data_IF_819211647580
#
_entry.id   IF_819211647580
#
_cell.length_a   1.000
_cell.length_b   1.000
_cell.length_c   1.000
_cell.angle_alpha   90.00
_cell.angle_beta   90.00
_cell.angle_gamma   90.00
#
_symmetry.space_group_name_H-M   'P 1'
#
loop_
_entity.id
_entity.type
_entity.pdbx_description
1 polymer ?
#
# COMPACT_ATOMS: atom_id res chain seq x y z
N UNK A 1 -31.86 23.63 14.87
CA UNK A 1 -30.90 23.04 13.57
C UNK A 1 -29.52 22.29 13.99
N UNK A 2 -29.68 21.09 13.34
CA UNK A 2 -27.79 20.16 13.91
C UNK A 2 -27.45 21.08 13.15
N UNK A 3 -26.02 21.84 13.57
CA UNK A 3 -25.32 22.36 13.63
C UNK A 3 -24.07 21.34 12.62
N UNK A 4 -24.09 21.67 11.65
CA UNK A 4 -23.13 20.51 10.70
C UNK A 4 -21.71 20.81 11.59
N UNK A 5 -20.76 19.76 11.96
CA UNK A 5 -19.66 19.81 12.75
C UNK A 5 -18.76 20.66 11.63
N UNK A 6 -18.29 20.87 10.46
CA UNK A 6 -17.06 20.98 10.06
C UNK A 6 -18.03 22.41 8.73
N UNK A 7 -19.16 22.42 9.45
CA UNK A 7 -19.46 23.73 8.52
C UNK A 7 -18.87 25.12 8.94
N UNK A 8 -18.56 25.80 7.50
CA UNK A 8 -17.59 27.03 7.34
C UNK A 8 -16.06 26.46 7.84
N UNK A 9 -15.75 25.61 7.25
CA UNK A 9 -14.00 25.32 7.50
C UNK A 9 -13.72 24.17 6.17
N UNK A 10 -12.81 24.76 5.26
CA UNK A 10 -11.62 24.58 4.50
C UNK A 10 -11.18 23.39 4.86
N UNK A 11 -10.92 22.30 4.16
CA UNK A 11 -10.29 20.77 4.46
C UNK A 11 -9.49 20.71 3.30
N UNK A 12 -8.14 20.59 3.12
CA UNK A 12 -7.08 20.29 1.95
C UNK A 12 -6.92 19.07 2.27
N UNK A 13 -7.15 18.26 0.86
CA UNK A 13 -7.13 16.77 1.18
C UNK A 13 -5.49 16.82 0.22
N UNK A 14 -4.40 15.87 0.42
CA UNK A 14 -3.15 15.33 -0.34
C UNK A 14 -2.89 14.46 -0.92
N UNK A 15 -4.19 13.49 -0.50
CA UNK A 15 -4.10 11.97 -1.10
C UNK A 15 -3.79 11.95 -2.82
N UNK A 16 -3.29 11.00 -2.69
CA UNK A 16 -3.70 10.78 -4.69
C UNK A 16 -5.12 10.51 -5.03
N UNK A 17 -5.48 11.03 -6.59
CA UNK A 17 -6.70 10.86 -6.87
C UNK A 17 -7.19 9.54 -6.97
N UNK A 18 -8.80 9.11 -7.08
CA UNK A 18 -9.45 8.20 -6.95
C UNK A 18 -9.02 6.89 -6.05
N UNK A 19 -8.72 6.95 -4.99
CA UNK A 19 -8.43 6.13 -4.09
C UNK A 19 -8.58 5.93 -2.63
N UNK A 20 -9.57 4.89 -2.63
CA UNK A 20 -9.93 5.15 -0.85
C UNK A 20 -11.39 5.48 -0.65
N UNK A 21 -11.88 5.57 -0.14
CA UNK A 21 -13.54 5.63 0.47
C UNK A 21 -13.99 7.40 0.45
N UNK A 22 -15.05 7.62 0.08
CA UNK A 22 -15.26 9.33 0.00
C UNK A 22 -14.87 9.95 1.33
N UNK A 23 -13.52 9.86 1.24
CA UNK A 23 -13.10 11.18 2.48
C UNK A 23 -13.46 13.04 2.33
N UNK A 24 -14.09 12.89 0.93
CA UNK A 24 -14.21 14.12 0.10
C UNK A 24 -15.50 14.13 0.83
N UNK A 25 -16.83 13.08 0.51
CA UNK A 25 -18.13 12.76 0.36
C UNK A 25 -18.31 12.65 2.39
N UNK A 26 -17.56 12.22 3.23
CA UNK A 26 -17.54 12.24 4.38
C UNK A 26 -17.68 13.75 4.96
N UNK A 27 -16.32 14.70 4.11
CA UNK A 27 -16.72 15.77 4.84
C UNK A 27 -17.28 17.16 4.70
N UNK A 28 -17.50 16.56 3.07
CA UNK A 28 -19.06 17.76 2.66
C UNK A 28 -20.14 17.38 3.48
N UNK A 29 -20.52 16.21 4.05
CA UNK A 29 -21.65 15.62 4.24
C UNK A 29 -21.63 16.36 5.96
N UNK A 30 -20.39 16.39 6.56
CA UNK A 30 -20.70 17.04 7.29
C UNK A 30 -20.33 18.15 7.59
N UNK A 31 -20.25 19.39 6.41
CA UNK A 31 -20.40 20.47 6.45
C UNK A 31 -19.31 21.08 5.84
N UNK A 32 -17.91 20.63 5.28
CA UNK A 32 -16.74 21.21 5.02
C UNK A 32 -16.73 21.60 3.59
N UNK A 33 -16.26 22.78 3.05
CA UNK A 33 -15.63 22.83 1.92
C UNK A 33 -14.20 22.06 1.92
N UNK A 34 -13.99 21.29 0.59
CA UNK A 34 -12.96 20.41 0.05
C UNK A 34 -12.43 21.10 -0.76
N UNK A 35 -10.95 21.35 -0.81
CA UNK A 35 -10.11 20.86 -2.03
C UNK A 35 -9.26 20.38 -1.53
N UNK A 36 -8.98 19.53 -3.56
CA UNK A 36 -8.17 18.38 -3.15
C UNK A 36 -6.62 18.65 -3.80
N UNK A 37 -5.69 18.42 -3.48
CA UNK A 37 -4.29 18.93 -3.46
C UNK A 37 -3.53 17.84 -3.51
N UNK A 38 -3.25 16.30 -4.66
CA UNK A 38 -2.66 15.32 -4.89
C UNK A 38 -1.43 15.59 -4.67
N UNK A 39 -0.46 15.67 -3.90
CA UNK A 39 0.85 15.51 -3.53
C UNK A 39 1.46 14.41 -4.08
N UNK A 40 1.45 13.59 -4.20
CA UNK A 40 1.43 12.17 -4.94
C UNK A 40 0.49 11.74 -5.56
N UNK A 41 1.72 10.90 -7.00
CA UNK A 41 0.69 9.97 -7.96
C UNK A 41 1.31 8.55 -7.43
N UNK A 42 0.04 7.61 -7.77
CA UNK A 42 0.50 6.21 -7.68
C UNK A 42 0.57 5.09 -9.13
N UNK A 43 1.62 5.09 -9.63
CA UNK A 43 1.19 4.05 -10.71
C UNK A 43 2.01 2.78 -10.49
N UNK A 44 1.17 1.40 -11.49
CA UNK A 44 1.07 0.25 -11.30
C UNK A 44 2.01 -0.32 -12.45
N UNK A 45 3.31 0.51 -12.83
CA UNK A 45 3.78 -0.31 -13.68
C UNK A 45 5.27 -1.10 -12.96
N UNK A 46 5.09 -2.10 -12.75
CA UNK A 46 5.97 -3.45 -12.29
C UNK A 46 7.41 -3.28 -13.57
N UNK A 47 8.03 -3.61 -13.69
CA UNK A 47 9.01 -4.45 -14.21
C UNK A 47 8.80 -5.44 -15.00
N UNK A 48 8.39 -5.60 -16.25
CA UNK A 48 8.00 -6.60 -16.70
C UNK A 48 8.60 -8.01 -16.92
N UNK A 49 10.04 -7.81 -16.63
CA UNK A 49 10.68 -9.52 -16.96
C UNK A 49 10.88 -9.56 -15.65
N UNK A 50 10.88 -8.49 -14.49
CA UNK A 50 11.01 -9.24 -12.92
C UNK A 50 9.80 -9.92 -12.82
N UNK A 51 8.34 -9.13 -13.05
CA UNK A 51 7.16 -9.99 -13.03
C UNK A 51 6.82 -11.00 -14.13
N UNK A 52 7.23 -11.38 -14.78
CA UNK A 52 7.34 -12.07 -15.89
C UNK A 52 7.98 -13.57 -14.70
N UNK A 53 9.35 -13.42 -14.79
CA UNK A 53 10.35 -14.72 -13.50
C UNK A 53 9.36 -14.82 -12.24
N UNK A 54 8.90 -13.73 -11.71
CA UNK A 54 8.22 -14.15 -10.39
C UNK A 54 6.78 -14.87 -10.74
N UNK A 55 5.74 -14.67 -11.78
CA UNK A 55 4.83 -15.16 -12.02
C UNK A 55 5.03 -16.85 -12.91
N UNK A 56 6.03 -17.16 -13.11
CA UNK A 56 6.66 -18.27 -13.55
C UNK A 56 7.47 -18.83 -12.78
N UNK A 57 7.57 -18.34 -11.33
CA UNK A 57 8.25 -19.12 -10.13
C UNK A 57 7.34 -19.53 -8.82
N UNK A 58 5.69 -18.98 -9.25
CA UNK A 58 4.66 -18.96 -8.33
C UNK A 58 4.43 -19.71 -7.53
N UNK A 59 4.81 -20.96 -8.11
CA UNK A 59 4.70 -22.23 -7.27
C UNK A 59 5.36 -22.51 -6.39
N UNK A 60 7.04 -21.81 -6.50
CA UNK A 60 7.90 -22.11 -5.63
C UNK A 60 8.29 -21.57 -4.56
N UNK A 61 7.14 -20.32 -4.05
CA UNK A 61 7.43 -19.50 -2.71
C UNK A 61 6.38 -20.27 -2.05
N UNK A 62 7.16 -19.79 -0.48
CA UNK A 62 5.67 -20.52 0.66
C UNK A 62 5.36 -19.35 1.53
N UNK A 63 5.98 -18.29 1.33
CA UNK A 63 5.17 -17.03 1.49
C UNK A 63 5.49 -15.87 0.43
N UNK A 64 3.75 -14.89 0.79
CA UNK A 64 3.63 -13.83 -0.14
C UNK A 64 3.95 -12.53 0.88
N UNK A 65 4.56 -11.78 0.84
CA UNK A 65 4.70 -10.99 2.25
C UNK A 65 4.11 -9.25 1.28
N UNK A 66 3.27 -8.51 1.82
CA UNK A 66 2.23 -7.38 1.26
C UNK A 66 3.05 -6.60 2.73
N UNK A 67 3.62 -5.19 1.97
CA UNK A 67 3.91 -4.21 2.74
C UNK A 67 2.94 -2.85 2.77
N UNK A 68 1.72 -2.82 2.03
CA UNK A 68 1.09 -1.82 1.23
C UNK A 68 -0.48 -2.92 0.74
N UNK A 69 -1.35 -1.97 1.04
CA UNK A 69 -2.24 -2.36 0.24
C UNK A 69 -2.59 -1.99 -1.41
N UNK A 70 -1.70 -1.03 -1.75
CA UNK A 70 -1.00 -1.16 -3.39
C UNK A 70 -0.65 -2.25 -3.76
N UNK A 71 0.45 -2.82 -2.93
CA UNK A 71 1.13 -4.34 -3.26
C UNK A 71 0.50 -5.51 -3.45
N UNK A 72 -0.49 -5.27 -2.84
CA UNK A 72 -1.86 -6.26 -2.89
C UNK A 72 -2.33 -5.75 -4.25
N UNK A 73 -3.24 -5.00 -4.26
CA UNK A 73 -3.33 -4.67 -5.53
C UNK A 73 -3.14 -4.71 -7.27
N UNK A 74 -1.89 -4.31 -7.16
CA UNK A 74 -0.84 -4.02 -8.11
C UNK A 74 -0.25 -5.38 -8.38
N UNK A 75 -0.31 -6.41 -7.80
CA UNK A 75 0.16 -7.68 -7.87
C UNK A 75 -1.01 -8.71 -8.41
N UNK A 76 -2.12 -8.37 -7.68
CA UNK A 76 -3.07 -9.38 -7.88
C UNK A 76 -3.94 -8.82 -9.43
N UNK A 77 -4.00 -7.50 -9.66
CA UNK A 77 -3.74 -7.65 -11.06
C UNK A 77 -3.34 -8.06 -12.29
N UNK A 78 -1.84 -7.42 -11.85
CA UNK A 78 -0.94 -8.34 -12.72
C UNK A 78 -1.19 -10.21 -13.12
N UNK A 79 -1.49 -10.76 -12.00
CA UNK A 79 -1.80 -11.98 -11.83
C UNK A 79 -2.97 -12.48 -12.61
N UNK A 80 -4.03 -11.67 -12.62
CA UNK A 80 -5.19 -12.29 -13.08
C UNK A 80 -4.65 -11.92 -14.53
N UNK A 81 -4.20 -10.95 -15.04
CA UNK A 81 -3.68 -11.43 -16.41
C UNK A 81 -3.43 -12.00 -16.79
N UNK A 82 -1.90 -13.05 -16.23
CA UNK A 82 -1.45 -14.18 -16.41
C UNK A 82 -2.23 -15.46 -16.19
N UNK A 83 -3.21 -15.58 -14.90
CA UNK A 83 -4.06 -16.96 -14.58
C UNK A 83 -5.22 -16.10 -14.30
N UNK A 84 -6.30 -17.54 -14.94
CA UNK A 84 -7.72 -17.05 -14.91
C UNK A 84 -8.35 -17.29 -13.43
N UNK A 85 -7.35 -18.09 -12.69
CA UNK A 85 -7.78 -18.44 -11.37
C UNK A 85 -6.78 -18.58 -10.13
N UNK A 86 -7.60 -18.05 -8.87
CA UNK A 86 -6.57 -17.75 -7.77
C UNK A 86 -6.02 -19.02 -7.09
N UNK A 87 -6.36 -20.56 -7.53
CA UNK A 87 -6.07 -21.48 -7.00
C UNK A 87 -4.04 -21.26 -7.61
N UNK A 88 -3.96 -20.91 -9.28
CA UNK A 88 -2.97 -20.44 -9.50
C UNK A 88 -1.82 -20.07 -8.39
N UNK A 89 -2.32 -19.22 -7.36
CA UNK A 89 -1.09 -19.31 -6.27
C UNK A 89 -0.42 -20.10 -5.59
N UNK A 90 -1.49 -21.18 -5.75
CA UNK A 90 -0.98 -22.49 -4.97
C UNK A 90 -0.73 -22.27 -3.31
N UNK A 91 0.01 -23.14 -3.01
CA UNK A 91 -0.02 -23.63 -0.86
C UNK A 91 0.84 -22.37 -0.53
N UNK A 92 0.69 -20.87 -1.15
CA UNK A 92 1.85 -20.28 -0.34
C UNK A 92 1.23 -19.48 0.70
N UNK A 93 1.62 -19.41 1.83
CA UNK A 93 1.09 -18.53 3.01
C UNK A 93 1.33 -17.11 2.57
N UNK A 94 0.66 -16.13 3.42
CA UNK A 94 0.17 -14.81 3.44
C UNK A 94 0.71 -13.80 4.58
N UNK A 95 1.84 -12.93 4.31
CA UNK A 95 1.93 -11.94 5.61
C UNK A 95 1.38 -10.74 4.85
N UNK A 96 0.97 -9.95 6.33
CA UNK A 96 0.44 -8.25 5.48
C UNK A 96 1.28 -8.04 6.87
N UNK A 97 1.88 -6.34 6.16
CA UNK A 97 2.05 -5.55 7.30
C UNK A 97 1.14 -5.37 8.10
N UNK A 98 -0.18 -4.70 8.06
CA UNK A 98 -1.22 -4.47 9.17
C UNK A 98 -2.43 -4.30 8.31
N UNK A 99 -3.77 -4.20 9.15
CA UNK A 99 -4.79 -4.56 8.87
C UNK A 99 -5.48 -3.51 7.89
N UNK A 100 -4.46 -2.80 6.99
CA UNK A 100 -5.29 -2.04 5.92
C UNK A 100 -4.99 -3.13 4.82
N UNK A 101 -3.99 -3.44 4.95
CA UNK A 101 -3.10 -4.57 3.62
C UNK A 101 -3.76 -5.98 3.61
N UNK A 102 -4.20 -6.56 5.39
CA UNK A 102 -4.93 -7.65 5.10
C UNK A 102 -6.40 -7.70 4.85
N UNK A 103 -7.02 -6.36 5.02
CA UNK A 103 -8.34 -5.76 4.06
C UNK A 103 -8.18 -5.92 3.06
N UNK A 104 -7.12 -5.34 2.25
CA UNK A 104 -7.05 -5.83 0.47
C UNK A 104 -6.97 -6.78 0.32
N UNK A 105 -6.11 -7.69 0.84
CA UNK A 105 -6.03 -8.99 0.37
C UNK A 105 -7.31 -10.31 0.28
N UNK A 106 -7.73 -9.59 1.36
CA UNK A 106 -9.64 -10.69 2.04
C UNK A 106 -10.60 -9.56 1.01
N UNK A 107 -10.27 -8.78 -0.15
CA UNK A 107 -10.69 -8.49 -1.37
C UNK A 107 -10.49 -9.23 -2.24
N UNK A 108 -9.75 -10.37 -2.07
CA UNK A 108 -9.23 -11.29 -3.08
C UNK A 108 -9.81 -12.51 -2.50
N UNK A 109 -10.88 -12.74 -1.57
CA UNK A 109 -10.98 -13.97 -0.73
C UNK A 109 -9.84 -14.61 0.08
N UNK A 110 -8.88 -14.19 0.09
CA UNK A 110 -7.50 -15.08 0.28
C UNK A 110 -7.59 -13.90 2.28
N UNK A 111 -7.36 -14.76 3.20
CA UNK A 111 -7.15 -14.86 4.41
C UNK A 111 -5.69 -14.25 4.70
N UNK A 112 -5.35 -13.73 5.66
CA UNK A 112 -3.67 -13.66 5.55
C UNK A 112 -3.61 -14.61 7.14
N UNK A 113 -2.06 -15.51 6.67
CA UNK A 113 -1.63 -16.48 8.06
C UNK A 113 -1.19 -15.15 9.17
N UNK A 114 -0.49 -14.04 8.85
CA UNK A 114 0.06 -13.39 9.84
C UNK A 114 -0.34 -11.96 9.01
N UNK A 115 -0.56 -11.08 10.51
CA UNK A 115 -0.78 -9.98 10.09
C UNK A 115 0.01 -9.32 11.23
N UNK A 116 0.58 -8.57 10.60
CA UNK A 116 1.68 -7.65 11.89
C UNK A 116 0.54 -7.13 13.24
N UNK A 117 1.30 -7.15 14.51
CA UNK A 117 0.28 -6.41 15.41
C UNK A 117 0.62 -4.93 15.57
N UNK A 118 1.67 -4.44 14.95
CA UNK A 118 2.10 -3.02 14.87
C UNK A 118 2.42 -2.91 13.53
N UNK A 119 1.65 -2.00 12.93
CA UNK A 119 2.00 -1.65 10.94
C UNK A 119 3.16 -1.59 10.84
N UNK A 120 4.63 -2.08 10.57
CA UNK A 120 5.87 -1.59 10.50
C UNK A 120 5.82 -2.59 9.58
N UNK A 121 7.05 -2.69 8.97
CA UNK A 121 7.74 -3.92 8.23
C UNK A 121 8.69 -4.52 9.02
N UNK A 122 9.49 -4.43 10.03
CA UNK A 122 10.61 -4.69 10.47
C UNK A 122 9.88 -5.68 11.88
N UNK A 123 8.82 -4.92 12.57
CA UNK A 123 7.70 -5.78 13.23
C UNK A 123 7.05 -6.42 12.78
N UNK A 124 6.95 -6.83 11.44
CA UNK A 124 6.40 -7.90 10.78
C UNK A 124 7.12 -8.95 10.20
N UNK A 125 8.36 -8.66 10.15
CA UNK A 125 9.28 -9.67 10.13
C UNK A 125 9.97 -10.56 11.52
N UNK A 126 10.07 -9.58 12.39
CA UNK A 126 10.53 -10.07 13.89
C UNK A 126 9.09 -11.09 14.40
N UNK A 127 7.99 -11.01 13.88
CA UNK A 127 6.82 -11.58 14.33
C UNK A 127 7.07 -12.87 13.59
N UNK A 128 6.73 -12.71 12.35
CA UNK A 128 7.17 -14.12 10.98
C UNK A 128 8.07 -14.46 11.73
N UNK A 129 9.51 -14.42 11.83
CA UNK A 129 10.25 -15.42 12.23
C UNK A 129 10.39 -15.85 13.69
N UNK A 130 9.34 -15.51 14.61
CA UNK A 130 8.97 -16.03 15.90
C UNK A 130 8.01 -16.59 16.07
N UNK A 131 7.02 -16.79 15.36
CA UNK A 131 5.62 -17.73 15.22
C UNK A 131 5.96 -18.43 14.16
N UNK A 132 6.90 -18.36 13.05
CA UNK A 132 6.85 -19.49 12.26
C UNK A 132 8.55 -19.92 11.87
N UNK A 133 8.72 -21.12 11.33
CA UNK A 133 9.84 -21.57 11.34
C UNK A 133 9.95 -21.29 9.46
N UNK A 134 10.56 -20.35 9.37
CA UNK A 134 11.22 -19.93 7.60
C UNK A 134 12.33 -19.58 7.54
N UNK A 135 13.15 -20.43 7.83
CA UNK A 135 14.76 -21.10 7.57
C UNK A 135 14.79 -21.66 6.60
N UNK A 136 15.41 -21.30 5.32
CA UNK A 136 15.78 -21.62 4.14
C UNK A 136 14.21 -21.71 3.04
N UNK A 137 13.31 -20.66 3.54
CA UNK A 137 12.13 -20.68 2.70
C UNK A 137 12.19 -19.61 1.80
N UNK A 138 11.27 -19.36 0.65
CA UNK A 138 11.37 -18.99 -0.39
C UNK A 138 10.03 -17.65 -0.55
N UNK A 139 10.70 -16.73 -0.22
CA UNK A 139 9.68 -15.69 0.47
C UNK A 139 9.84 -14.61 -0.62
N UNK A 140 8.56 -14.41 -1.44
CA UNK A 140 8.46 -13.37 -2.72
C UNK A 140 7.80 -11.67 -1.63
N UNK A 141 8.54 -11.05 -1.37
CA UNK A 141 8.23 -9.73 -0.87
C UNK A 141 7.65 -8.67 -2.04
N UNK A 142 6.38 -8.28 -1.46
CA UNK A 142 5.55 -7.42 -2.79
C UNK A 142 5.40 -5.72 -1.94
N UNK A 143 6.06 -4.69 -2.85
CA UNK A 143 6.42 -3.39 -2.71
C UNK A 143 6.36 -2.49 -3.37
N UNK A 144 6.40 -1.07 -2.94
CA UNK A 144 6.24 -0.09 -3.87
C UNK A 144 7.83 0.22 -3.76
N UNK A 145 8.28 1.47 -5.08
CA UNK A 145 9.23 1.62 -5.01
C UNK A 145 10.01 2.62 -3.77
N UNK A 146 9.96 3.39 -2.58
CA UNK A 146 9.93 3.81 -1.47
C UNK A 146 10.20 3.06 -0.65
N UNK A 147 10.38 1.68 -0.67
CA UNK A 147 10.15 0.69 0.21
C UNK A 147 11.75 0.52 0.40
N UNK A 148 12.04 0.12 2.02
CA UNK A 148 13.39 0.20 2.66
C UNK A 148 13.94 -1.21 2.46
N UNK A 149 15.21 -1.77 2.01
CA UNK A 149 15.61 -3.30 2.34
C UNK A 149 15.87 -3.65 3.90
N UNK A 150 15.59 -2.80 4.54
CA UNK A 150 15.57 -3.33 6.16
C UNK A 150 14.53 -4.94 6.07
N UNK A 151 13.64 -4.89 5.94
CA UNK A 151 13.04 -5.97 6.10
C UNK A 151 13.57 -7.68 4.93
N UNK A 152 13.73 -7.24 3.57
CA UNK A 152 14.77 -7.98 2.69
C UNK A 152 15.74 -8.32 3.58
N UNK A 153 16.51 -7.61 4.09
CA UNK A 153 17.88 -7.82 5.06
C UNK A 153 17.88 -8.36 6.36
N UNK A 154 16.36 -8.59 7.04
CA UNK A 154 15.90 -8.89 8.06
C UNK A 154 16.10 -10.22 7.94
N UNK A 155 15.06 -10.72 7.23
CA UNK A 155 14.70 -12.18 6.56
C UNK A 155 16.04 -12.94 6.45
N UNK A 156 16.46 -12.12 5.41
CA UNK A 156 17.48 -13.08 4.92
C UNK A 156 19.03 -13.36 6.39
N UNK A 157 19.22 -12.27 6.70
CA UNK A 157 20.44 -12.50 7.91
C UNK A 157 20.13 -12.76 8.77
N UNK A 158 18.65 -12.88 9.14
CA UNK A 158 17.84 -13.40 10.77
C UNK A 158 17.65 -14.31 10.76
N UNK A 159 17.18 -15.25 9.53
CA UNK A 159 16.67 -16.60 9.19
C UNK A 159 16.63 -16.99 8.28
N UNK A 160 17.93 -16.76 7.53
CA UNK A 160 18.46 -17.08 6.24
C UNK A 160 17.63 -17.56 5.27
N UNK A 161 16.20 -16.59 4.60
CA UNK A 161 15.22 -17.52 4.23
C UNK A 161 15.65 -16.89 2.12
N UNK A 162 15.48 -17.43 1.60
CA UNK A 162 15.70 -16.72 0.53
C UNK A 162 14.62 -15.96 -0.45
N UNK A 163 14.82 -14.07 -0.31
CA UNK A 163 13.67 -13.43 -0.77
C UNK A 163 14.35 -12.38 -1.87
N UNK A 164 12.77 -12.44 -3.04
CA UNK A 164 12.59 -11.95 -3.81
C UNK A 164 12.11 -10.90 -3.67
N UNK A 165 12.37 -9.70 -4.16
CA UNK A 165 11.79 -8.62 -4.30
C UNK A 165 10.86 -7.96 -5.12
N UNK A 166 9.86 -7.78 -5.35
CA UNK A 166 9.01 -7.20 -6.52
C UNK A 166 8.88 -5.69 -6.21
N UNK A 167 8.88 -4.75 -7.06
CA UNK A 167 8.20 -3.85 -7.09
C UNK A 167 6.85 -3.82 -7.81
N UNK A 168 5.41 -3.48 -7.35
CA UNK A 168 4.79 -3.59 -8.21
C UNK A 168 3.89 -2.00 -8.35
N UNK A 169 4.60 -1.61 -7.94
CA UNK A 169 3.73 0.30 -7.72
C UNK A 169 4.17 1.10 -7.52
N UNK A 170 4.57 2.35 -8.18
CA UNK A 170 5.41 3.67 -7.44
C UNK A 170 4.47 4.91 -6.82
N UNK A 171 5.20 5.67 -5.96
CA UNK A 171 5.07 6.20 -5.66
C UNK A 171 5.73 7.43 -6.17
N UNK A 172 5.29 9.15 -6.87
CA UNK A 172 6.03 9.56 -7.33
C UNK A 172 5.32 11.11 -6.68
N UNK A 173 6.45 12.14 -6.78
CA UNK A 173 5.75 13.44 -6.52
C UNK A 173 4.73 14.17 -7.77
N UNK A 174 3.79 14.83 -7.09
CA UNK A 174 3.16 15.12 -8.17
C UNK A 174 3.11 16.75 -7.57
N UNK A 175 3.38 17.70 -8.92
CA UNK A 175 3.53 18.60 -8.93
C UNK A 175 2.14 19.63 -8.79
N UNK A 176 1.91 20.27 -8.06
CA UNK A 176 0.22 20.61 -7.76
C UNK A 176 0.50 22.55 -7.89
N UNK A 177 2.04 22.79 -8.00
CA UNK A 177 2.31 24.18 -7.48
C UNK A 177 1.48 25.30 -8.79
N UNK A 178 1.24 24.66 -9.74
CA UNK A 178 0.37 25.45 -11.32
C UNK A 178 -1.06 25.29 -11.09
N UNK A 179 -2.01 24.82 -10.03
CA UNK A 179 -3.11 24.34 -10.31
C UNK A 179 -3.97 25.46 -9.53
N UNK A 180 -5.07 25.61 -10.28
CA UNK A 180 -6.06 26.89 -9.80
C UNK A 180 -6.33 26.33 -7.97
N UNK A 181 -6.50 24.90 -7.66
CA UNK A 181 -6.84 24.56 -5.99
C UNK A 181 -5.52 25.45 -5.47
N UNK A 182 -4.08 24.87 -5.91
CA UNK A 182 -3.21 26.06 -5.21
C UNK A 182 -3.13 27.38 -5.04
N UNK A 183 -3.51 27.96 -6.03
CA UNK A 183 -3.22 29.14 -6.30
C UNK A 183 -4.68 29.71 -5.30
N UNK A 184 -5.87 29.27 -5.32
CA UNK A 184 -6.51 29.04 -3.77
C UNK A 184 -6.18 29.03 -2.49
N UNK A 185 -5.35 27.90 -2.46
CA UNK A 185 -4.94 27.61 -1.23
C UNK A 185 -4.06 28.41 -0.28
N UNK A 186 -2.77 28.90 -1.68
CA UNK A 186 -2.24 30.54 -1.12
C UNK A 186 -2.50 31.61 -0.96
N UNK A 187 -3.79 31.61 -1.64
CA UNK A 187 -4.73 33.23 -1.36
C UNK A 187 -5.40 32.85 -0.15
N UNK A 188 -5.97 32.04 0.29
CA UNK A 188 -7.34 31.97 1.30
C UNK A 188 -6.82 30.66 2.59
N UNK A 189 -5.75 30.60 2.30
CA UNK A 189 -5.48 29.15 3.39
C UNK A 189 -6.26 28.15 3.45
N UNK A 190 -6.22 27.10 4.40
CA UNK A 190 -7.06 25.97 5.30
C UNK A 190 -7.05 26.37 6.20
N UNK A 191 -8.13 25.78 7.12
CA UNK A 191 -8.50 25.30 8.56
C UNK A 191 -7.68 24.31 8.63
N UNK A 192 -7.84 22.79 7.87
CA UNK A 192 -6.54 22.04 7.93
C UNK A 192 -6.19 21.30 6.85
N UNK A 193 -5.28 20.58 6.89
CA UNK A 193 -4.37 20.11 6.00
C UNK A 193 -4.42 18.54 6.24
N UNK A 194 -4.86 17.76 5.47
CA UNK A 194 -4.43 16.23 6.19
C UNK A 194 -3.88 15.37 4.91
N UNK A 195 -2.90 14.63 5.56
CA UNK A 195 -1.96 13.64 4.96
C UNK A 195 -2.31 12.57 5.84
N UNK A 196 -2.26 11.47 4.53
CA UNK A 196 -2.44 10.18 4.34
C UNK A 196 -1.16 9.27 4.50
N UNK A 197 -0.08 10.07 4.00
CA UNK A 197 1.06 9.38 3.70
C UNK A 197 2.47 10.00 4.27
N UNK A 198 3.49 9.17 5.14
CA UNK A 198 4.89 10.45 5.31
C UNK A 198 5.20 10.65 4.03
N UNK A 199 5.23 10.46 2.35
CA UNK A 199 5.86 10.94 1.97
C UNK A 199 4.92 12.00 0.84
N UNK A 200 3.88 12.41 1.49
CA UNK A 200 3.06 13.36 1.11
C UNK A 200 3.40 14.92 2.08
N UNK A 201 4.06 14.53 2.76
CA UNK A 201 4.62 15.37 4.19
C UNK A 201 6.01 16.36 3.77
N UNK A 202 6.86 15.39 3.55
CA UNK A 202 7.58 15.84 2.73
C UNK A 202 8.26 16.80 1.78
#
# INVERSE_FOLDING_TARGET
MSKLPLRDRLIVLTRPEGRGGDWKELLVDAGAAVSELPLIEISFEPDDTVLSEVLDAMGEYDWIIFTSPNGVRGFFDRFFERFSDIRSVGGVRFACVGPSTEKALRGYHIDSDLTAAKPDALSLGQELMTKFDVENQKILLVTGNLNSPELSRLLMEGALAIVDVIKVYATEEKSVAETPEAAEFRRHGADAIVFASPSAVE
#
